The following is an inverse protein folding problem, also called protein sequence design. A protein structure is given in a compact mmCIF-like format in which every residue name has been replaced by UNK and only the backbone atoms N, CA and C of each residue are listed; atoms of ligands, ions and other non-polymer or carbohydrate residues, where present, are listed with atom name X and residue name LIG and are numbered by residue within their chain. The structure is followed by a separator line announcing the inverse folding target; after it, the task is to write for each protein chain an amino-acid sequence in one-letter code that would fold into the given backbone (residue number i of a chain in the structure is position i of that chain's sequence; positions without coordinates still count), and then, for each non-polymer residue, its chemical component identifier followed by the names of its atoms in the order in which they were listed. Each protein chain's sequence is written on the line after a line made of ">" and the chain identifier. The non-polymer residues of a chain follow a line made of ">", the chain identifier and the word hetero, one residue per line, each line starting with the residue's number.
data_IF_270344506425
#
_entry.id   IF_270344506425
#
_cell.length_a   1.000
_cell.length_b   1.000
_cell.length_c   1.000
_cell.angle_alpha   90.00
_cell.angle_beta   90.00
_cell.angle_gamma   90.00
#
_symmetry.space_group_name_H-M   'P 1'
#
loop_
_entity.id
_entity.type
_entity.pdbx_description
1 polymer ?
#
# COMPACT_ATOMS: atom_id res chain seq x y z
N UNK A 1 16.48 -17.68 -4.45
CA UNK A 1 16.36 -18.03 -3.64
C UNK A 1 16.96 -17.59 -2.36
N UNK A 2 15.81 -17.52 -1.14
CA UNK A 2 16.38 -16.55 0.19
C UNK A 2 15.75 -15.58 0.38
N UNK A 3 14.68 -15.00 -0.54
CA UNK A 3 13.68 -14.02 -0.14
C UNK A 3 12.64 -15.27 0.29
N UNK A 4 11.90 -14.42 1.39
CA UNK A 4 10.78 -15.13 2.51
C UNK A 4 9.44 -14.65 1.28
N UNK A 5 9.09 -13.53 1.58
CA UNK A 5 7.96 -12.77 0.80
C UNK A 5 7.87 -11.17 0.49
N UNK A 6 9.18 -11.26 -0.18
CA UNK A 6 9.39 -9.77 -0.72
C UNK A 6 8.05 -9.15 -1.72
N UNK A 7 7.86 -7.86 -0.97
CA UNK A 7 7.18 -7.05 -1.23
C UNK A 7 7.97 -6.02 -1.79
N UNK A 8 8.60 -4.93 -2.78
CA UNK A 8 8.74 -3.95 -2.40
C UNK A 8 7.95 -2.49 -3.97
N UNK A 9 8.25 -1.73 -2.91
CA UNK A 9 7.36 -0.79 -3.90
C UNK A 9 8.53 0.81 -4.42
N UNK A 10 8.72 0.63 -5.50
CA UNK A 10 9.59 1.90 -5.82
C UNK A 10 8.45 3.02 -6.76
N UNK A 11 8.82 4.22 -6.75
CA UNK A 11 8.26 5.57 -7.47
C UNK A 11 9.12 5.98 -7.70
N UNK A 12 8.73 6.83 -8.78
CA UNK A 12 10.28 7.99 -9.42
C UNK A 12 9.19 8.74 -9.71
N UNK A 13 9.44 9.96 -9.70
CA UNK A 13 8.65 11.11 -9.71
C UNK A 13 10.09 12.14 -10.48
N UNK A 14 10.04 13.19 -10.58
CA UNK A 14 10.52 14.31 -11.42
C UNK A 14 11.19 15.06 -10.68
N UNK A 15 10.65 15.28 -9.20
CA UNK A 15 11.25 15.95 -8.15
C UNK A 15 12.22 14.58 -7.07
N UNK A 16 11.55 13.84 -6.73
CA UNK A 16 12.35 12.40 -5.71
C UNK A 16 11.98 11.03 -6.22
N UNK A 17 12.05 10.29 -6.04
CA UNK A 17 12.18 8.53 -5.61
C UNK A 17 11.36 8.18 -4.61
N UNK A 18 10.93 7.56 -4.11
CA UNK A 18 10.22 6.45 -2.77
C UNK A 18 10.44 5.22 -2.83
N UNK A 19 11.02 4.91 -2.06
CA UNK A 19 11.28 3.26 -2.39
C UNK A 19 11.06 2.60 -0.70
N UNK A 20 9.72 1.42 -0.71
CA UNK A 20 9.41 0.99 0.58
C UNK A 20 9.99 -0.55 0.18
N UNK A 21 9.80 -1.33 1.56
CA UNK A 21 10.44 -2.85 1.26
C UNK A 21 9.60 -3.44 2.41
N UNK A 22 8.70 -4.56 2.29
CA UNK A 22 8.09 -4.81 3.17
C UNK A 22 9.03 -5.85 4.45
N UNK A 23 10.07 -6.02 3.67
CA UNK A 23 11.19 -6.80 5.03
C UNK A 23 11.68 -6.10 5.89
N UNK A 24 11.62 -4.73 5.98
CA UNK A 24 12.03 -3.43 6.57
C UNK A 24 10.58 -1.83 6.86
N UNK A 25 9.31 -2.53 7.15
CA UNK A 25 8.64 -1.93 6.89
C UNK A 25 8.01 -0.38 7.58
N UNK A 26 8.33 0.15 8.80
CA UNK A 26 8.71 0.85 9.19
C UNK A 26 9.87 1.82 8.70
N UNK A 27 10.41 1.93 7.93
CA UNK A 27 11.66 2.46 7.04
C UNK A 27 10.89 3.09 5.45
N UNK A 28 10.31 4.30 4.82
CA UNK A 28 10.67 4.63 3.67
C UNK A 28 11.74 5.55 3.65
N UNK A 29 12.31 4.83 2.35
CA UNK A 29 13.75 5.54 1.53
C UNK A 29 13.13 6.92 0.41
N UNK A 30 13.90 7.83 0.73
CA UNK A 30 13.60 9.18 -0.41
C UNK A 30 14.97 9.39 -0.77
N UNK A 31 14.74 9.52 -2.26
CA UNK A 31 15.93 9.62 -2.62
C UNK A 31 15.25 11.45 -3.69
N UNK A 32 16.85 12.32 -3.16
CA UNK A 32 16.71 13.71 -4.26
C UNK A 32 17.57 13.49 -5.36
N UNK A 33 17.72 14.50 -6.04
CA UNK A 33 18.52 14.83 -7.24
C UNK A 33 19.45 15.59 -6.45
N UNK A 34 18.89 16.51 -5.82
CA UNK A 34 20.17 17.79 -5.60
C UNK A 34 19.97 18.31 -4.17
N UNK A 35 19.98 17.21 -3.58
CA UNK A 35 19.92 16.81 -1.86
C UNK A 35 20.10 15.56 -1.20
N UNK A 36 20.92 15.41 -0.07
CA UNK A 36 21.00 13.81 -0.08
C UNK A 36 19.57 13.11 0.51
N UNK A 37 19.83 12.08 0.45
CA UNK A 37 19.15 11.23 0.70
C UNK A 37 18.43 11.12 1.94
N UNK A 38 16.75 10.76 2.30
CA UNK A 38 16.75 11.00 3.58
C UNK A 38 15.86 9.33 3.67
N UNK A 39 15.90 8.93 4.98
CA UNK A 39 15.44 7.99 5.62
C UNK A 39 14.69 8.47 6.36
N UNK A 40 12.81 8.00 6.29
CA UNK A 40 12.17 8.07 7.68
C UNK A 40 11.85 7.01 7.93
N UNK A 41 11.26 6.90 9.26
CA UNK A 41 11.04 5.92 10.58
C UNK A 41 9.50 6.48 10.38
N UNK A 42 8.76 5.43 10.70
CA UNK A 42 7.86 5.88 11.36
C UNK A 42 7.61 6.41 12.65
N UNK A 43 6.70 7.31 12.92
CA UNK A 43 6.49 7.79 13.81
C UNK A 43 4.95 8.62 13.89
N UNK A 44 4.42 8.20 14.98
CA UNK A 44 2.70 8.37 14.69
C UNK A 44 2.41 10.26 15.11
N UNK A 45 3.71 10.58 15.58
CA UNK A 45 3.48 12.38 15.69
C UNK A 45 4.16 13.14 14.17
N UNK A 46 4.20 12.27 13.17
CA UNK A 46 4.34 12.76 12.03
C UNK A 46 3.31 12.17 10.86
N UNK A 47 2.34 11.35 11.06
CA UNK A 47 1.34 10.72 10.23
C UNK A 47 0.87 12.01 10.01
N UNK A 48 -0.16 11.91 8.82
CA UNK A 48 -1.32 13.20 8.47
C UNK A 48 -2.83 12.87 9.54
N UNK A 49 -3.46 13.51 9.67
CA UNK A 49 -4.65 12.96 10.56
C UNK A 49 -5.19 12.21 10.10
N UNK A 50 -5.57 12.12 8.53
CA UNK A 50 -6.60 11.06 8.48
C UNK A 50 -5.85 9.86 7.68
N UNK A 51 -4.70 9.66 8.39
CA UNK A 51 -3.70 8.11 8.67
C UNK A 51 -3.51 7.83 10.34
N UNK A 52 -3.69 8.67 11.29
CA UNK A 52 -3.02 8.77 12.28
C UNK A 52 -3.57 7.60 13.00
N UNK A 53 -4.99 7.18 12.96
CA UNK A 53 -5.60 6.05 13.44
C UNK A 53 -4.88 4.87 13.36
N UNK A 54 -4.03 4.65 12.41
CA UNK A 54 -3.24 3.26 11.53
C UNK A 54 -2.18 3.06 12.19
N UNK A 55 -1.77 4.14 13.15
CA UNK A 55 -0.36 3.98 14.20
C UNK A 55 -1.17 3.95 15.69
N UNK A 56 -0.53 2.74 16.16
CA UNK A 56 -0.84 2.30 17.65
C UNK A 56 0.80 2.47 18.60
N UNK A 57 1.47 2.58 18.06
CA UNK A 57 2.84 2.34 18.99
C UNK A 57 3.54 3.62 18.73
N UNK A 58 4.28 3.68 19.78
CA UNK A 58 5.37 5.27 19.69
C UNK A 58 6.32 4.96 18.62
N UNK A 59 6.71 6.05 17.96
CA UNK A 59 7.80 6.21 17.16
C UNK A 59 9.44 4.65 17.70
N UNK A 60 9.56 4.03 16.04
CA UNK A 60 10.56 3.04 17.07
C UNK A 60 10.17 1.62 16.96
N UNK A 61 9.02 1.82 17.73
CA UNK A 61 8.24 0.08 17.52
C UNK A 61 7.96 -0.21 16.19
N UNK A 62 7.87 -1.34 16.01
CA UNK A 62 7.56 -2.13 15.03
C UNK A 62 6.47 -2.23 14.80
N UNK A 63 5.47 -1.55 13.75
CA UNK A 63 4.18 -2.08 13.43
C UNK A 63 4.37 -2.74 11.90
N UNK A 64 3.70 -3.80 12.00
CA UNK A 64 3.84 -4.88 10.64
C UNK A 64 2.52 -5.34 10.04
N UNK A 65 2.74 -6.78 9.39
CA UNK A 65 1.05 -7.03 8.78
C UNK A 65 0.19 -7.81 9.58
N UNK A 66 0.29 -7.88 10.76
CA UNK A 66 -0.61 -8.09 11.67
C UNK A 66 -1.60 -6.94 11.94
N UNK A 67 -0.42 -5.91 11.97
CA UNK A 67 -1.45 -4.45 12.38
C UNK A 67 -1.95 -3.75 11.23
N UNK A 68 -1.45 -4.11 10.35
CA UNK A 68 -2.56 -3.82 8.77
C UNK A 68 -3.75 -4.75 8.59
N UNK A 69 -4.02 -5.64 9.00
CA UNK A 69 -4.74 -6.42 8.71
C UNK A 69 -5.78 -6.00 9.98
N UNK A 70 -4.87 -5.57 11.18
CA UNK A 70 -6.20 -5.52 11.87
C UNK A 70 -7.28 -4.06 12.00
N UNK A 71 -5.99 -3.08 11.19
CA UNK A 71 -6.91 -2.09 10.75
C UNK A 71 -7.72 -2.18 9.72
N UNK A 72 -7.20 -3.05 8.75
CA UNK A 72 -8.24 -2.94 7.17
C UNK A 72 -9.60 -3.70 7.98
N UNK A 73 -9.46 -4.49 9.42
CA UNK A 73 -10.53 -5.22 9.51
C UNK A 73 -11.53 -4.20 10.22
N UNK A 74 -10.54 -3.51 11.46
CA UNK A 74 -11.23 -2.64 11.76
C UNK A 74 -12.05 -1.56 11.38
N UNK A 75 -11.73 -1.11 9.60
CA UNK A 75 -12.48 0.11 9.09
C UNK A 75 -13.17 -1.14 8.27
N UNK A 76 -12.93 -2.16 7.95
CA UNK A 76 -14.54 -2.81 7.50
C UNK A 76 -15.81 -2.89 8.54
N UNK A 77 -15.52 -3.48 9.80
CA UNK A 77 -16.14 -3.35 11.02
C UNK A 77 -17.32 -2.27 11.05
N UNK A 78 -16.06 -1.10 10.75
CA UNK A 78 -16.90 0.41 11.85
C UNK A 78 -18.04 0.82 10.18
N UNK A 79 -17.86 0.16 8.82
CA UNK A 79 -19.09 0.58 8.22
C UNK A 79 -20.06 -0.72 8.05
N UNK A 80 -19.79 -1.82 8.62
CA UNK A 80 -20.63 -2.87 9.22
C UNK A 80 -21.91 -1.83 10.22
N UNK A 81 -21.17 -1.73 11.25
CA UNK A 81 -21.74 -1.01 12.09
C UNK A 81 -22.77 0.38 11.63
N UNK A 82 -22.01 1.39 10.88
CA UNK A 82 -22.81 2.35 10.12
C UNK A 82 -24.12 1.96 9.22
N UNK A 83 -24.14 0.81 9.15
CA UNK A 83 -25.00 0.40 8.27
C UNK A 83 -24.74 1.17 6.20
N UNK A 84 -23.81 1.44 6.25
CA UNK A 84 -23.28 2.25 5.24
C UNK A 84 -21.89 1.35 4.65
N UNK A 85 -21.99 1.64 3.32
CA UNK A 85 -20.18 1.62 2.54
C UNK A 85 -19.79 3.14 2.22
N UNK A 86 -18.57 3.35 2.44
CA UNK A 86 -17.47 4.33 2.43
C UNK A 86 -17.68 4.24 0.72
N UNK A 87 -17.44 5.39 0.55
CA UNK A 87 -17.17 5.76 -1.03
C UNK A 87 -15.54 4.73 -1.81
N UNK A 88 -15.66 4.61 -2.81
CA UNK A 88 -14.44 4.37 -3.28
C UNK A 88 -12.84 4.72 -3.36
N UNK A 89 -13.27 5.73 -2.50
CA UNK A 89 -11.98 6.64 -2.71
C UNK A 89 -11.56 6.75 -1.40
N UNK A 90 -12.83 6.95 -0.23
CA UNK A 90 -12.47 7.22 1.23
C UNK A 90 -12.73 5.63 1.91
N UNK A 91 -12.55 4.70 1.13
CA UNK A 91 -13.33 3.26 2.04
C UNK A 91 -11.45 2.94 2.21
N UNK A 92 -10.91 2.32 2.99
CA UNK A 92 -10.36 1.73 3.81
C UNK A 92 -9.61 0.20 3.69
N UNK A 93 -10.51 -0.45 3.10
CA UNK A 93 -10.77 -2.18 3.23
C UNK A 93 -11.19 -2.35 1.42
N UNK A 94 -10.69 -3.55 0.75
CA UNK A 94 -10.86 -3.67 -0.47
C UNK A 94 -12.60 -4.55 -0.66
N UNK A 95 -13.23 -4.17 -1.24
CA UNK A 95 -14.51 -4.87 -1.96
C UNK A 95 -14.62 -5.73 -3.11
N UNK A 96 -15.96 -5.75 -3.51
CA UNK A 96 -15.83 -7.32 -4.56
C UNK A 96 -15.41 -6.24 -5.88
N UNK A 97 -15.92 -4.97 -5.94
CA UNK A 97 -15.51 -4.57 -6.98
C UNK A 97 -13.91 -4.00 -7.17
N UNK A 98 -12.94 -3.49 -6.16
CA UNK A 98 -11.50 -3.55 -6.15
C UNK A 98 -10.92 -5.42 -6.36
N UNK A 99 -12.12 -6.34 -5.99
CA UNK A 99 -11.46 -7.87 -6.68
C UNK A 99 -11.61 -7.99 -7.75
N UNK A 100 -12.56 -7.89 -8.48
CA UNK A 100 -13.03 -7.60 -9.99
C UNK A 100 -11.58 -7.05 -11.17
N UNK A 101 -11.50 -5.91 -10.33
CA UNK A 101 -10.31 -5.07 -10.84
C UNK A 101 -8.80 -5.52 -10.97
N UNK A 102 -8.74 -6.40 -10.14
CA UNK A 102 -7.73 -7.28 -9.54
C UNK A 102 -7.35 -8.58 -11.06
N UNK A 103 -8.88 -8.95 -10.69
CA UNK A 103 -9.54 -10.11 -11.82
C UNK A 103 -8.86 -9.80 -13.09
N UNK A 104 -9.46 -8.52 -13.58
CA UNK A 104 -8.99 -8.15 -15.00
C UNK A 104 -7.36 -7.81 -15.43
N UNK A 105 -6.70 -7.12 -14.26
CA UNK A 105 -5.61 -6.70 -14.41
C UNK A 105 -5.00 -8.10 -14.71
N UNK A 106 -5.53 -9.57 -14.07
CA UNK A 106 -4.54 -10.71 -13.83
C UNK A 106 -4.67 -11.40 -15.84
N UNK A 107 -5.81 -11.75 -15.86
CA UNK A 107 -6.35 -11.81 -17.32
C UNK A 107 -5.40 -11.01 -18.41
N UNK A 108 -5.16 -9.68 -18.27
CA UNK A 108 -4.37 -8.97 -18.96
C UNK A 108 -3.08 -9.31 -18.93
N UNK A 109 -2.16 -9.61 -18.06
CA UNK A 109 -1.50 -10.39 -17.91
C UNK A 109 -0.79 -11.19 -18.30
N UNK A 110 -1.92 -11.90 -18.51
CA UNK A 110 -1.78 -13.72 -19.02
C UNK A 110 -1.80 -13.26 -20.44
N UNK A 111 -2.44 -12.55 -21.10
CA UNK A 111 -2.95 -12.62 -22.43
C UNK A 111 -1.51 -11.59 -23.07
N UNK A 112 -0.78 -10.52 -22.01
CA UNK A 112 0.33 -10.00 -22.74
C UNK A 112 1.46 -11.00 -23.25
N UNK A 113 1.49 -11.92 -21.84
CA UNK A 113 1.88 -12.34 -21.79
C UNK A 113 2.57 -13.67 -22.98
N UNK A 114 1.23 -14.34 -23.31
CA UNK A 114 1.21 -14.99 -24.20
C UNK A 114 1.28 -14.46 -25.66
N UNK A 115 0.98 -13.41 -26.10
CA UNK A 115 1.03 -12.65 -27.36
C UNK A 115 2.30 -11.69 -27.64
N UNK A 116 3.21 -11.71 -26.28
CA UNK A 116 4.48 -10.67 -26.14
C UNK A 116 4.12 -9.52 -26.44
N UNK A 117 3.06 -9.30 -26.41
CA UNK A 117 2.99 -7.33 -26.80
C UNK A 117 1.81 -6.94 -25.48
N UNK A 118 1.74 -5.21 -25.28
CA UNK A 118 0.82 -4.92 -24.38
C UNK A 118 -0.48 -5.00 -24.94
N UNK A 119 -0.94 -5.11 -24.06
CA UNK A 119 -2.51 -5.66 -23.67
C UNK A 119 -3.63 -4.40 -23.31
N UNK A 120 -4.50 -3.52 -23.27
CA UNK A 120 -5.56 -3.44 -22.83
C UNK A 120 -6.25 -4.44 -21.58
N UNK A 121 -6.59 -3.27 -20.74
CA UNK A 121 -7.17 -3.92 -19.46
C UNK A 121 -8.54 -4.11 -19.88
N UNK A 122 -9.26 -5.35 -19.88
CA UNK A 122 -10.51 -4.82 -20.04
C UNK A 122 -11.45 -4.89 -19.27
N UNK A 123 -12.51 -4.03 -19.18
CA UNK A 123 -13.26 -4.39 -17.75
C UNK A 123 -14.40 -4.69 -18.39
#
# INVERSE_FOLDING_TARGET
>A
AGRKNRLAVEVNGSRCSLAWDQEVPQRLWIGHREQPDRRLSDDPSLLWPEIADSAHYPGGHIEGWPDAFKNMMGHFYQAVRAGKMPEAGARRFAAFDDGADVMYIIEAIVKSHQQQRWVSVER
#
